data_IF_363316243715
#
_entry.id   IF_363316243715
#
_cell.length_a   1.000
_cell.length_b   1.000
_cell.length_c   1.000
_cell.angle_alpha   90.00
_cell.angle_beta   90.00
_cell.angle_gamma   90.00
#
_symmetry.space_group_name_H-M   'P 1'
#
loop_
_entity.id
_entity.type
_entity.pdbx_description
1 polymer ?
#
# COMPACT_ATOMS: atom_id res chain seq x y z
N UNK A 1 28.29 10.11 9.48
CA UNK A 1 27.28 9.31 9.06
C UNK A 1 25.90 9.02 9.29
N UNK A 2 24.80 9.54 8.89
CA UNK A 2 23.68 9.07 9.85
C UNK A 2 22.56 8.44 8.85
N UNK A 3 23.16 6.67 9.28
CA UNK A 3 21.94 5.72 8.39
C UNK A 3 20.53 5.76 8.64
N UNK A 4 19.76 6.50 7.47
CA UNK A 4 18.48 6.65 7.77
C UNK A 4 17.83 5.73 8.01
N UNK A 5 17.55 5.13 9.13
CA UNK A 5 16.53 4.20 9.35
C UNK A 5 14.96 4.72 8.39
N UNK A 6 14.99 4.04 7.45
CA UNK A 6 13.90 4.14 6.64
C UNK A 6 12.71 2.91 7.62
N UNK A 7 12.15 3.48 8.09
CA UNK A 7 11.03 2.69 9.29
C UNK A 7 9.74 2.77 8.06
N UNK A 8 9.40 1.54 8.25
CA UNK A 8 8.48 0.83 7.00
C UNK A 8 7.43 1.97 6.93
N UNK A 9 7.05 2.99 7.45
CA UNK A 9 6.42 4.29 7.83
C UNK A 9 6.32 5.14 6.27
N UNK A 10 7.71 4.68 5.67
CA UNK A 10 7.73 5.95 4.61
C UNK A 10 7.39 5.03 3.10
N UNK A 11 7.20 3.80 3.33
CA UNK A 11 7.49 3.32 1.98
C UNK A 11 6.01 3.23 1.79
N UNK A 12 4.56 3.02 1.94
CA UNK A 12 3.53 2.56 1.84
C UNK A 12 2.46 4.10 1.98
N UNK A 13 2.69 4.70 3.07
CA UNK A 13 1.38 5.41 3.82
C UNK A 13 1.73 6.92 3.66
N UNK A 14 2.90 8.00 3.49
CA UNK A 14 3.72 8.80 3.53
C UNK A 14 2.63 10.09 3.71
N UNK A 15 1.87 10.33 2.94
CA UNK A 15 0.97 11.32 2.48
C UNK A 15 -0.08 11.34 2.74
N UNK A 16 -1.09 10.81 2.55
CA UNK A 16 -2.17 10.91 3.35
C UNK A 16 -2.50 10.13 4.44
N UNK A 17 -1.92 9.87 5.28
CA UNK A 17 -2.14 9.34 6.55
C UNK A 17 -2.03 10.63 8.06
N UNK A 18 -2.19 11.76 8.06
CA UNK A 18 -2.19 12.71 9.12
C UNK A 18 -3.44 13.23 9.50
N UNK A 19 -4.35 12.29 8.99
CA UNK A 19 -6.11 12.25 9.24
C UNK A 19 -6.45 11.14 9.34
N UNK A 20 -6.20 10.26 9.02
CA UNK A 20 -6.77 8.62 8.79
C UNK A 20 -5.65 7.79 9.99
N UNK A 21 -4.51 8.83 10.76
CA UNK A 21 -3.76 8.16 11.16
C UNK A 21 -4.84 7.08 12.24
N UNK A 22 -6.20 7.24 12.94
CA UNK A 22 -6.35 5.87 14.11
C UNK A 22 -6.78 5.16 12.93
N UNK A 23 -7.39 5.10 12.45
CA UNK A 23 -8.15 3.87 11.59
C UNK A 23 -6.96 3.21 11.14
N UNK A 24 -6.42 3.70 10.25
CA UNK A 24 -5.11 3.09 9.71
C UNK A 24 -4.11 2.40 10.71
N UNK A 25 -3.71 3.16 11.98
CA UNK A 25 -3.24 2.99 13.43
C UNK A 25 -3.70 1.26 14.01
N UNK A 26 -5.52 1.09 13.62
CA UNK A 26 -6.34 -0.35 13.72
C UNK A 26 -5.69 -1.01 12.98
N UNK A 27 -5.37 -0.98 11.46
CA UNK A 27 -4.99 -1.74 10.61
C UNK A 27 -3.66 -2.31 10.74
N UNK A 28 -2.69 -1.42 11.22
CA UNK A 28 -1.13 -1.38 11.49
C UNK A 28 -1.10 -2.73 13.15
N UNK A 29 -2.35 -2.85 14.05
CA UNK A 29 -2.12 -3.94 14.78
C UNK A 29 -2.32 -5.19 14.08
N UNK A 30 -2.66 -5.37 12.73
CA UNK A 30 -3.30 -6.31 12.20
C UNK A 30 -1.76 -7.08 11.71
N UNK A 31 -0.50 -6.24 11.46
CA UNK A 31 0.49 -6.41 11.03
C UNK A 31 1.32 -7.35 11.72
N UNK A 32 1.81 -8.63 11.42
CA UNK A 32 3.20 -9.26 11.87
C UNK A 32 4.22 -8.94 12.01
N UNK A 33 4.96 -9.76 12.77
CA UNK A 33 6.45 -8.50 12.59
C UNK A 33 7.32 -8.87 11.73
N UNK A 34 7.47 -7.54 11.14
CA UNK A 34 7.91 -7.88 9.72
C UNK A 34 9.63 -7.20 9.76
N UNK A 35 9.97 -7.75 10.97
CA UNK A 35 11.42 -6.97 11.33
C UNK A 35 12.33 -7.74 10.34
N UNK A 36 12.81 -9.43 10.19
CA UNK A 36 13.30 -9.96 9.13
C UNK A 36 12.61 -9.36 7.59
N UNK A 37 11.75 -8.95 7.40
CA UNK A 37 10.75 -8.98 6.17
C UNK A 37 11.06 -7.52 5.71
N UNK A 38 11.65 -6.20 5.73
CA UNK A 38 11.42 -5.04 5.46
C UNK A 38 11.55 -4.86 3.85
N UNK A 39 12.76 -5.11 3.37
CA UNK A 39 13.30 -5.04 2.12
C UNK A 39 12.23 -5.60 1.47
N UNK A 40 11.55 -6.58 1.65
CA UNK A 40 10.79 -7.47 1.00
C UNK A 40 9.54 -7.19 0.75
N UNK A 41 9.11 -6.42 1.68
CA UNK A 41 7.29 -5.55 1.83
C UNK A 41 7.73 -4.53 1.06
N UNK A 42 9.18 -3.55 0.91
CA UNK A 42 9.51 -2.50 0.15
C UNK A 42 9.03 -2.70 -1.32
N UNK A 43 10.05 -3.83 -1.51
CA UNK A 43 10.18 -4.83 -2.89
C UNK A 43 8.27 -4.82 -3.28
N UNK A 44 7.33 -5.92 -2.59
CA UNK A 44 6.32 -6.04 -3.20
C UNK A 44 5.29 -4.50 -3.16
N UNK A 45 5.84 -3.82 -2.05
CA UNK A 45 4.63 -2.58 -2.31
C UNK A 45 5.49 -1.31 -3.45
N UNK A 46 6.10 -1.46 -3.88
CA UNK A 46 7.10 -1.06 -5.25
C UNK A 46 6.47 -1.66 -6.19
N UNK A 47 6.45 -3.13 -6.43
CA UNK A 47 5.98 -3.91 -7.49
C UNK A 47 4.55 -3.88 -7.87
N UNK A 48 3.55 -3.77 -7.28
CA UNK A 48 2.38 -3.83 -7.04
C UNK A 48 2.04 -2.54 -7.12
N UNK A 49 2.55 -1.19 -6.23
CA UNK A 49 2.52 -0.08 -6.95
C UNK A 49 2.51 0.63 -8.31
N UNK A 50 3.66 -0.04 -8.61
CA UNK A 50 4.09 0.54 -10.20
C UNK A 50 2.61 -0.08 -11.34
N UNK A 51 2.94 -1.65 -11.08
CA UNK A 51 1.84 -2.46 -11.35
C UNK A 51 0.36 -1.65 -11.32
N UNK A 52 -0.02 -1.56 -10.68
CA UNK A 52 -1.68 -1.35 -10.54
C UNK A 52 -1.94 0.59 -11.03
N UNK A 53 -0.35 1.33 -10.41
CA UNK A 53 -0.66 2.88 -11.48
C UNK A 53 -1.19 2.71 -12.58
N UNK A 54 0.27 1.45 -13.56
CA UNK A 54 -0.07 1.51 -14.89
C UNK A 54 -1.15 0.70 -15.68
N UNK A 55 -1.93 0.08 -14.72
CA UNK A 55 -2.78 0.02 -15.31
C UNK A 55 -4.20 0.81 -15.29
N UNK A 56 -4.02 1.79 -14.54
CA UNK A 56 -4.69 3.17 -14.73
C UNK A 56 -4.12 4.31 -15.63
N UNK A 57 -2.97 4.40 -15.38
CA UNK A 57 -2.10 5.65 -16.63
C UNK A 57 -1.04 4.98 -17.18
N UNK A 58 -0.61 3.75 -18.35
CA UNK A 58 0.47 3.66 -18.61
C UNK A 58 1.41 3.80 -18.26
N UNK A 59 1.55 5.47 -18.64
CA UNK A 59 2.98 6.43 -18.90
C UNK A 59 3.14 6.74 -17.24
N UNK A 60 2.46 6.75 -16.77
CA UNK A 60 2.55 7.00 -15.52
C UNK A 60 4.12 7.48 -15.05
N UNK A 61 4.50 8.66 -14.59
CA UNK A 61 6.04 8.80 -13.71
C UNK A 61 5.66 8.37 -12.32
N UNK A 62 7.13 7.83 -11.78
CA UNK A 62 7.17 7.74 -10.25
C UNK A 62 6.64 8.79 -9.07
N UNK A 63 7.09 10.27 -9.66
CA UNK A 63 6.75 11.28 -9.30
C UNK A 63 4.81 11.47 -8.75
N UNK A 64 4.79 11.34 -10.51
CA UNK A 64 3.29 11.31 -10.52
C UNK A 64 2.41 10.26 -9.72
N UNK A 65 2.45 9.10 -9.56
CA UNK A 65 1.93 7.87 -8.59
C UNK A 65 2.07 8.20 -6.76
N UNK A 66 3.14 9.24 -6.44
CA UNK A 66 3.36 9.22 -5.43
C UNK A 66 2.31 10.50 -5.09
N UNK A 67 1.93 11.70 -5.65
CA UNK A 67 0.68 12.68 -5.97
C UNK A 67 -0.64 11.85 -5.85
N UNK A 68 -0.94 11.47 -7.16
CA UNK A 68 -2.16 11.07 -7.68
C UNK A 68 -2.83 9.95 -6.83
N UNK A 69 -2.08 9.14 -6.39
CA UNK A 69 -2.69 8.12 -5.18
C UNK A 69 -2.80 8.75 -4.03
N UNK A 70 -3.02 9.88 -3.95
CA UNK A 70 -3.57 11.04 -2.82
C UNK A 70 -4.51 11.85 -3.14
N UNK A 71 -4.79 11.80 -4.49
CA UNK A 71 -5.53 13.28 -4.80
C UNK A 71 -6.91 12.72 -5.37
N UNK A 72 -7.91 13.36 -4.11
CA UNK A 72 -8.93 13.16 -4.13
C UNK A 72 -10.44 13.38 -5.11
N UNK A 73 -9.95 14.66 -5.92
CA UNK A 73 -10.17 14.85 -7.44
C UNK A 73 -9.58 15.02 -8.37
N UNK A 74 -8.58 13.80 -8.30
CA UNK A 74 -8.02 12.89 -9.70
C UNK A 74 -8.95 12.51 -10.58
N UNK A 75 -9.13 13.64 -12.01
CA UNK A 75 -10.10 12.84 -12.77
C UNK A 75 -10.07 11.68 -13.68
N UNK A 76 -9.23 11.19 -13.47
CA UNK A 76 -9.40 9.29 -13.33
C UNK A 76 -9.67 8.59 -12.60
N UNK A 77 -10.19 8.98 -11.57
CA UNK A 77 -10.39 8.28 -10.36
C UNK A 77 -9.38 7.17 -10.17
N UNK A 78 -8.24 7.79 -9.95
CA UNK A 78 -6.91 6.91 -9.60
C UNK A 78 -6.05 6.33 -8.53
N UNK A 79 -6.55 7.28 -7.46
CA UNK A 79 -6.42 6.65 -5.91
C UNK A 79 -7.30 5.46 -5.05
N UNK A 80 -8.87 5.71 -6.24
CA UNK A 80 -9.68 4.72 -6.29
C UNK A 80 -8.92 3.51 -6.89
N UNK A 81 -8.92 3.50 -7.76
CA UNK A 81 -8.62 2.47 -9.04
C UNK A 81 -7.48 1.75 -8.32
N UNK A 82 -6.18 2.17 -8.73
CA UNK A 82 -5.33 2.23 -7.56
C UNK A 82 -5.01 1.23 -6.39
N UNK A 83 -5.92 1.34 -5.97
CA UNK A 83 -6.15 1.16 -4.12
C UNK A 83 -6.74 -0.66 -4.18
N UNK A 84 -7.96 -0.56 -5.21
CA UNK A 84 -8.92 -1.63 -5.58
C UNK A 84 -7.72 -2.65 -6.42
N UNK A 85 -7.49 -1.98 -7.23
CA UNK A 85 -6.29 -3.14 -8.08
C UNK A 85 -4.72 -3.52 -7.08
N UNK A 86 -4.54 -2.86 -6.02
CA UNK A 86 -4.06 -3.58 -4.88
C UNK A 86 -4.20 -4.56 -4.05
N UNK A 87 -5.51 -4.48 -3.84
CA UNK A 87 -6.34 -5.38 -3.09
C UNK A 87 -6.65 -6.70 -4.25
N UNK A 88 -6.90 -6.43 -5.35
CA UNK A 88 -6.98 -7.57 -5.92
C UNK A 88 -5.43 -8.41 -6.32
N UNK A 89 -4.29 -7.79 -6.25
CA UNK A 89 -3.21 -8.46 -6.18
C UNK A 89 -2.73 -9.15 -5.25
N UNK A 90 -3.07 -8.27 -3.69
CA UNK A 90 -3.13 -9.00 -2.37
C UNK A 90 -4.11 -10.97 -2.44
N UNK A 91 -4.82 -10.86 -3.49
CA UNK A 91 -5.75 -12.21 -3.28
C UNK A 91 -5.23 -12.90 -4.15
N UNK A 92 -4.56 -12.55 -5.32
CA UNK A 92 -4.45 -13.02 -6.76
C UNK A 92 -2.93 -13.20 -6.88
N UNK A 93 -2.29 -12.79 -6.29
CA UNK A 93 -0.31 -12.41 -6.68
C UNK A 93 0.17 -13.14 -5.82
N UNK A 94 1.01 -14.24 -6.45
CA UNK A 94 2.03 -15.20 -5.09
C UNK A 94 3.34 -14.43 -5.28
N UNK A 95 3.36 -13.23 -5.17
CA UNK A 95 4.50 -12.55 -5.00
C UNK A 95 5.00 -12.66 -3.63
N UNK A 96 4.06 -12.57 -2.55
CA UNK A 96 4.38 -12.71 -1.53
C UNK A 96 4.74 -13.58 -0.40
N UNK A 97 4.48 -14.92 -1.12
CA UNK A 97 4.51 -16.32 -1.42
C UNK A 97 6.31 -16.60 -1.34
N UNK A 98 6.50 -16.05 -2.86
CA UNK A 98 7.65 -16.31 -3.53
C UNK A 98 9.04 -15.75 -2.56
N UNK A 99 8.69 -14.16 -2.11
CA UNK A 99 9.66 -13.65 -1.32
C UNK A 99 9.34 -13.54 0.08
N UNK A 100 8.47 -15.07 0.64
CA UNK A 100 8.72 -16.18 2.03
C UNK A 100 7.71 -15.44 2.99
N UNK A 101 6.69 -15.29 2.45
CA UNK A 101 5.65 -15.13 3.20
C UNK A 101 4.74 -16.79 3.50
N UNK A 102 4.34 -17.27 4.89
CA UNK A 102 3.48 -18.52 4.57
C UNK A 102 2.21 -18.30 5.73
N UNK A 103 1.27 -19.13 5.36
CA UNK A 103 0.50 -18.60 6.95
C UNK A 103 0.18 -18.17 7.45
N UNK A 104 -0.09 -18.36 9.04
CA UNK A 104 -0.53 -16.85 9.39
C UNK A 104 -0.03 -15.82 9.35
N UNK A 105 1.42 -15.69 9.01
CA UNK A 105 2.11 -14.46 8.97
C UNK A 105 1.64 -13.67 7.29
N UNK A 106 1.35 -14.75 6.04
CA UNK A 106 0.61 -14.20 4.98
C UNK A 106 -0.74 -13.58 4.95
N UNK A 107 -1.78 -14.17 6.23
CA UNK A 107 -2.59 -14.50 6.12
C UNK A 107 -3.11 -12.46 6.78
N UNK A 108 -1.99 -12.10 8.23
CA UNK A 108 -2.38 -11.47 8.81
C UNK A 108 -1.60 -9.99 7.82
N UNK A 109 -0.77 -9.99 7.39
CA UNK A 109 -0.26 -9.32 6.45
C UNK A 109 -1.02 -8.75 4.91
N UNK A 110 -2.09 -9.76 4.55
CA UNK A 110 -3.02 -9.36 3.77
C UNK A 110 -4.25 -8.90 4.09
N UNK A 111 -4.54 -9.09 5.10
CA UNK A 111 -5.67 -8.25 5.85
C UNK A 111 -5.64 -7.00 6.35
N UNK A 112 -3.76 -6.90 6.90
CA UNK A 112 -3.46 -5.87 8.09
C UNK A 112 -3.52 -4.34 6.41
N UNK A 113 -2.90 -4.82 5.06
CA UNK A 113 -2.79 -3.81 3.97
C UNK A 113 -4.02 -3.56 3.10
N UNK A 114 -5.04 -5.10 3.22
CA UNK A 114 -6.60 -4.67 2.80
C UNK A 114 -6.76 -4.16 3.70
N UNK A 115 -7.00 -3.50 5.13
CA UNK A 115 -7.54 -3.04 6.11
C UNK A 115 -7.63 -1.47 5.62
N UNK A 116 -5.72 -0.99 5.55
CA UNK A 116 -5.38 0.18 5.05
C UNK A 116 -6.07 0.59 3.48
N UNK A 117 -6.01 -0.22 2.61
CA UNK A 117 -6.49 0.31 1.28
C UNK A 117 -7.91 0.57 1.30
N UNK A 118 -8.67 -0.15 2.35
CA UNK A 118 -10.41 -0.08 2.14
C UNK A 118 -10.27 1.42 3.39
N UNK A 119 -9.73 1.94 4.00
CA UNK A 119 -9.79 2.82 4.76
C UNK A 119 -9.60 4.12 4.27
N UNK A 120 -8.68 3.83 3.42
CA UNK A 120 -8.39 5.41 2.33
C UNK A 120 -8.77 4.98 1.10
N UNK A 121 -9.72 3.90 0.71
CA UNK A 121 -10.95 4.24 -0.60
C UNK A 121 -12.10 4.82 -0.38
N UNK A 122 -12.76 4.63 1.18
CA UNK A 122 -13.68 5.18 1.91
C UNK A 122 -13.52 6.86 1.78
N UNK A 123 -12.68 6.89 2.43
CA UNK A 123 -12.10 8.15 2.25
C UNK A 123 -12.35 9.40 1.36
N UNK A 124 -12.09 8.69 0.04
CA UNK A 124 -12.37 9.25 -1.22
C UNK A 124 -14.02 9.17 -1.69
N UNK A 125 -14.27 8.15 -1.04
CA UNK A 125 -16.41 8.27 -0.80
C UNK A 125 -16.86 9.24 -0.12
N UNK A 126 -16.11 9.93 0.45
CA UNK A 126 -16.99 10.34 2.14
C UNK A 126 -16.66 11.88 1.73
N UNK A 127 -16.30 12.13 0.99
CA UNK A 127 -15.73 13.68 0.01
C UNK A 127 -16.19 14.60 -1.12
#
# INVERSE_FOLDING_TARGET
MRRQRLSLHLLLLNFLTEHLDGEVQKCKELLPDLSGKKDKVAAVGLRYGLRCAREVDPDISIPDIRERRCKTNDPQDFPRKFYQCWNRLLDTDELLTRVGFSGEELESFRAAAKCVNNVIEKTFDEQ
#
